data_IF_589086669292
#
_entry.id   IF_589086669292
#
_cell.length_a   1.000
_cell.length_b   1.000
_cell.length_c   1.000
_cell.angle_alpha   90.00
_cell.angle_beta   90.00
_cell.angle_gamma   90.00
#
_symmetry.space_group_name_H-M   'P 1'
#
loop_
_entity.id
_entity.type
_entity.pdbx_description
1 polymer ?
#
# COMPACT_ATOMS: atom_id res chain seq x y z
N UNK A 1 13.42 2.48 12.96
CA UNK A 1 12.51 2.09 11.85
C UNK A 1 11.73 3.14 11.10
N UNK A 2 11.75 3.87 9.87
CA UNK A 2 10.75 4.80 9.78
C UNK A 2 9.79 3.88 8.71
N UNK A 3 8.46 4.35 9.74
CA UNK A 3 7.27 2.91 8.55
C UNK A 3 6.05 4.02 8.23
N UNK A 4 6.00 4.01 7.32
CA UNK A 4 4.67 4.73 6.46
C UNK A 4 3.28 3.87 6.28
N UNK A 5 2.50 4.19 6.43
CA UNK A 5 1.43 3.68 6.70
C UNK A 5 0.48 4.71 5.86
N UNK A 6 -0.07 3.50 4.38
CA UNK A 6 -0.53 4.19 3.34
C UNK A 6 -1.22 2.96 2.66
N UNK A 7 -2.86 3.64 2.41
CA UNK A 7 -3.64 2.90 1.53
C UNK A 7 -3.15 2.28 0.36
N UNK A 8 -3.73 1.49 -0.34
CA UNK A 8 -3.75 0.93 -2.03
C UNK A 8 -4.51 2.17 -2.60
N UNK A 9 -5.56 2.03 -2.42
CA UNK A 9 -6.65 3.07 -3.33
C UNK A 9 -7.39 3.57 -3.06
N UNK A 10 -7.52 4.70 -3.01
CA UNK A 10 -8.50 5.89 -2.87
C UNK A 10 -10.11 5.30 -2.48
N UNK A 11 -10.91 5.08 -1.92
CA UNK A 11 -12.30 4.62 -1.99
C UNK A 11 -13.12 5.63 -1.54
N UNK A 12 -14.39 5.04 -0.55
CA UNK A 12 -15.51 5.86 -0.26
C UNK A 12 -15.32 6.01 1.27
N UNK A 13 -14.57 5.07 1.74
CA UNK A 13 -14.75 4.75 3.19
C UNK A 13 -13.86 5.35 3.55
N UNK A 14 -13.08 5.54 4.88
CA UNK A 14 -12.12 5.76 5.79
C UNK A 14 -11.62 4.67 6.24
N UNK A 15 -10.30 4.74 6.02
CA UNK A 15 -9.27 3.85 6.20
C UNK A 15 -8.87 4.20 7.81
N UNK A 16 -9.04 3.35 8.93
CA UNK A 16 -8.36 3.85 10.30
C UNK A 16 -7.45 2.76 10.96
N UNK A 17 -6.50 3.10 11.06
CA UNK A 17 -5.35 2.33 11.75
C UNK A 17 -6.18 1.95 13.40
N UNK A 18 -5.06 0.64 14.02
CA UNK A 18 -4.89 0.53 15.20
C UNK A 18 -5.34 1.65 16.45
N UNK A 19 -5.20 3.09 15.99
CA UNK A 19 -4.71 4.23 17.15
C UNK A 19 -5.88 4.65 16.74
N UNK A 20 -6.94 4.59 15.78
CA UNK A 20 -7.98 5.39 15.52
C UNK A 20 -7.36 6.36 14.24
N UNK A 21 -6.43 6.73 13.79
CA UNK A 21 -6.07 7.77 13.09
C UNK A 21 -6.37 7.42 11.56
N UNK A 22 -7.05 8.26 10.70
CA UNK A 22 -7.33 8.17 9.31
C UNK A 22 -6.09 8.24 8.55
N UNK A 23 -6.17 6.80 7.14
CA UNK A 23 -5.11 7.08 6.74
C UNK A 23 -5.60 8.14 5.44
N UNK A 24 -4.48 8.63 4.83
CA UNK A 24 -4.82 10.01 4.06
C UNK A 24 -4.00 10.06 2.76
N UNK A 25 -3.14 8.72 2.80
CA UNK A 25 -2.29 8.90 1.78
C UNK A 25 -2.30 7.81 1.05
N UNK A 26 -2.08 7.67 -0.18
CA UNK A 26 -2.69 6.38 -0.81
C UNK A 26 -1.71 6.43 -2.13
N UNK A 27 -1.28 5.35 -2.50
CA UNK A 27 -0.88 5.10 -3.82
C UNK A 27 -1.17 5.09 -5.18
N UNK A 28 -2.40 5.02 -5.33
CA UNK A 28 -3.50 5.28 -6.06
C UNK A 28 -4.75 6.28 -5.64
N UNK A 29 -4.21 7.39 -6.28
CA UNK A 29 -5.82 8.55 -5.34
C UNK A 29 -6.62 8.83 -6.42
N UNK A 30 -6.33 7.68 -8.10
CA UNK A 30 -7.15 8.00 -9.05
C UNK A 30 -6.93 6.80 -10.22
N UNK A 31 -8.05 5.66 -10.02
CA UNK A 31 -7.57 5.09 -11.05
C UNK A 31 -8.86 4.98 -12.34
N UNK A 32 -8.64 5.60 -13.57
CA UNK A 32 -9.54 5.49 -14.68
C UNK A 32 -9.86 4.06 -15.30
N UNK A 33 -8.81 3.56 -15.54
CA UNK A 33 -9.06 2.23 -16.22
C UNK A 33 -8.09 1.97 -15.04
N UNK A 34 -8.69 0.29 -14.65
CA UNK A 34 -8.11 -0.48 -13.89
C UNK A 34 -7.03 -1.39 -14.25
N UNK A 35 -7.65 -1.49 -15.88
CA UNK A 35 -6.59 -2.24 -16.50
C UNK A 35 -5.86 -1.98 -17.54
N UNK A 36 -5.43 -0.87 -17.21
CA UNK A 36 -3.94 0.00 -17.73
C UNK A 36 -3.34 -0.25 -16.86
N UNK A 37 -2.83 -1.32 -16.63
CA UNK A 37 -1.18 -1.48 -16.55
C UNK A 37 0.03 -1.07 -16.21
N UNK A 38 0.29 -0.71 -17.93
CA UNK A 38 1.73 0.28 -17.80
C UNK A 38 1.46 1.76 -16.77
N UNK A 39 0.16 2.23 -17.01
CA UNK A 39 0.11 3.12 -16.24
C UNK A 39 0.20 3.02 -14.57
N UNK A 40 -0.35 1.78 -13.59
CA UNK A 40 -0.66 1.42 -12.79
C UNK A 40 0.98 1.22 -11.96
N UNK A 41 1.69 0.70 -13.30
CA UNK A 41 3.24 0.32 -12.52
C UNK A 41 4.09 1.48 -12.69
N UNK A 42 3.71 2.33 -13.52
CA UNK A 42 4.27 3.95 -13.35
C UNK A 42 4.19 4.39 -12.03
N UNK A 43 3.08 4.36 -11.46
CA UNK A 43 2.54 5.00 -10.76
C UNK A 43 2.81 4.18 -9.35
N UNK A 44 3.32 3.00 -9.72
CA UNK A 44 4.05 2.18 -8.35
C UNK A 44 5.29 2.95 -8.25
N UNK A 45 5.97 2.23 -9.20
CA UNK A 45 7.30 2.61 -9.65
C UNK A 45 7.44 4.20 -8.86
N UNK A 46 7.03 5.30 -9.47
CA UNK A 46 7.27 6.66 -8.53
C UNK A 46 7.05 6.78 -7.09
N UNK A 47 6.00 5.72 -6.82
CA UNK A 47 5.71 5.70 -5.59
C UNK A 47 6.96 5.44 -4.65
N UNK A 48 7.61 3.62 -4.91
CA UNK A 48 8.35 3.06 -4.18
C UNK A 48 10.06 4.15 -4.82
N UNK A 49 9.86 4.86 -5.72
CA UNK A 49 11.13 5.49 -5.83
C UNK A 49 11.25 6.70 -4.40
N UNK A 50 9.76 7.42 -4.53
CA UNK A 50 9.79 8.48 -3.52
C UNK A 50 10.19 7.73 -2.00
N UNK A 51 9.54 7.08 -1.51
CA UNK A 51 9.57 6.24 -0.22
C UNK A 51 10.99 6.00 -0.28
N UNK A 52 11.89 5.28 -0.99
CA UNK A 52 13.03 4.62 -0.85
C UNK A 52 14.12 5.95 -1.08
N UNK A 53 14.27 6.74 -1.94
CA UNK A 53 15.08 8.00 -2.37
C UNK A 53 14.82 9.01 -1.13
N UNK A 54 13.81 9.68 -0.89
CA UNK A 54 13.03 10.83 -0.20
C UNK A 54 12.79 10.44 1.10
N UNK A 55 12.43 9.85 0.94
CA UNK A 55 11.16 9.72 2.16
C UNK A 55 12.07 8.88 3.08
N UNK A 56 13.13 7.79 2.79
CA UNK A 56 13.75 7.03 3.55
C UNK A 56 13.03 5.95 4.13
N UNK A 57 11.90 5.66 3.23
CA UNK A 57 11.28 4.61 4.41
C UNK A 57 11.44 3.44 4.39
N UNK A 58 11.56 2.46 6.10
CA UNK A 58 12.15 1.07 6.14
C UNK A 58 11.11 0.33 6.06
N UNK A 59 9.58 0.43 6.55
CA UNK A 59 8.57 -0.30 6.34
C UNK A 59 7.47 0.40 5.92
N UNK A 60 6.63 -0.38 4.94
CA UNK A 60 5.57 -0.05 4.55
C UNK A 60 4.42 -0.94 4.87
N UNK A 61 3.36 0.13 5.85
CA UNK A 61 2.19 -0.97 6.00
C UNK A 61 1.19 -0.15 5.41
N UNK A 62 0.45 -1.57 4.17
CA UNK A 62 -0.23 -1.49 3.20
C UNK A 62 -1.91 -1.84 3.39
N UNK A 63 -2.19 -0.56 3.49
CA UNK A 63 -3.92 -0.75 3.67
C UNK A 63 -4.70 -1.07 2.68
N UNK A 64 -4.97 -2.70 2.53
CA UNK A 64 -5.20 -3.14 1.19
C UNK A 64 -7.28 -3.07 0.63
N UNK A 65 -7.42 -1.70 -0.12
CA UNK A 65 -8.44 -1.46 -0.23
C UNK A 65 -8.44 -1.14 -2.20
N UNK A 66 -9.65 -1.78 -2.72
CA UNK A 66 -10.25 -1.88 -3.86
C UNK A 66 -9.11 -3.04 -4.90
N UNK A 67 -8.98 -2.59 -6.02
CA UNK A 67 -9.05 -3.24 -7.16
C UNK A 67 -7.51 -4.22 -7.08
N UNK A 68 -8.08 -5.42 -7.40
CA UNK A 68 -6.88 -6.17 -7.51
C UNK A 68 -5.75 -5.72 -8.54
N UNK A 69 -5.76 -5.51 -9.70
CA UNK A 69 -4.36 -4.89 -10.44
C UNK A 69 -3.99 -4.01 -9.95
N UNK A 70 -4.39 -2.99 -9.01
CA UNK A 70 -3.10 -2.65 -8.22
C UNK A 70 -2.28 -3.14 -7.60
N UNK A 71 -3.48 -3.89 -6.71
CA UNK A 71 -2.05 -4.59 -5.75
C UNK A 71 -0.83 -5.53 -6.37
N UNK A 72 -1.48 -5.82 -7.39
CA UNK A 72 -0.63 -6.77 -8.24
C UNK A 72 0.74 -6.36 -8.80
N UNK A 73 0.02 -5.74 -9.55
CA UNK A 73 0.92 -4.14 -9.84
C UNK A 73 2.08 -3.62 -9.04
N UNK A 74 1.53 -3.46 -7.75
CA UNK A 74 2.47 -2.48 -7.00
C UNK A 74 3.37 -4.11 -6.47
N UNK A 75 3.06 -5.09 -6.03
CA UNK A 75 3.69 -5.83 -5.56
C UNK A 75 4.60 -6.89 -6.30
N UNK A 76 4.31 -6.43 -7.85
CA UNK A 76 5.01 -7.00 -8.73
C UNK A 76 6.81 -6.12 -8.87
N UNK A 77 6.54 -4.46 -8.75
CA UNK A 77 7.60 -3.55 -8.43
C UNK A 77 7.73 -3.54 -6.99
N UNK A 78 7.63 -4.15 -6.12
CA UNK A 78 8.24 -3.75 -4.77
C UNK A 78 8.67 -5.01 -4.61
N UNK A 79 8.80 -6.40 -5.12
CA UNK A 79 9.84 -7.40 -4.90
C UNK A 79 11.79 -6.92 -4.91
N UNK A 80 11.86 -5.69 -5.92
CA UNK A 80 13.30 -5.22 -5.44
C UNK A 80 13.49 -4.26 -4.44
N UNK A 81 12.37 -3.97 -4.03
CA UNK A 81 12.55 -2.91 -2.67
C UNK A 81 13.42 -3.87 -1.29
N UNK A 82 13.91 -3.35 -0.96
CA UNK A 82 14.40 -3.77 0.09
C UNK A 82 14.09 -3.71 1.22
N UNK A 83 13.39 -2.43 1.92
CA UNK A 83 12.22 -2.37 2.61
C UNK A 83 11.15 -3.33 3.36
N UNK A 84 10.89 -3.93 4.40
CA UNK A 84 9.61 -4.75 4.85
C UNK A 84 8.37 -3.99 4.42
N UNK A 85 7.55 -4.86 4.32
CA UNK A 85 5.98 -4.75 3.61
C UNK A 85 4.95 -5.60 4.31
N UNK A 86 3.89 -5.00 5.19
CA UNK A 86 3.19 -5.29 5.86
C UNK A 86 2.13 -4.93 4.99
N UNK A 87 1.25 -6.26 4.59
CA UNK A 87 -0.09 -5.98 4.33
C UNK A 87 -1.47 -5.84 5.29
N UNK A 88 -2.27 -4.81 4.94
CA UNK A 88 -2.69 -4.81 5.56
C UNK A 88 -4.33 -5.22 5.69
N UNK A 89 -5.06 -6.60 6.03
CA UNK A 89 -6.40 -7.05 5.35
C UNK A 89 -7.63 -6.73 6.30
N UNK A 90 -8.36 -6.38 5.35
CA UNK A 90 -9.84 -5.84 6.30
C UNK A 90 -10.41 -7.23 6.99
N UNK A 91 -10.88 -7.20 8.04
CA UNK A 91 -11.29 -8.36 8.70
C UNK A 91 -12.74 -7.94 8.83
N UNK A 92 -13.67 -8.56 8.28
CA UNK A 92 -15.20 -8.30 8.37
C UNK A 92 -15.42 -8.69 9.91
N UNK A 93 -15.48 -9.56 10.16
CA UNK A 93 -15.69 -10.02 11.53
C UNK A 93 -15.31 -9.15 12.90
N UNK A 94 -14.23 -8.81 12.38
CA UNK A 94 -13.51 -7.50 13.67
C UNK A 94 -13.89 -5.80 13.37
N UNK A 95 -14.18 -5.97 12.19
CA UNK A 95 -14.25 -4.29 11.42
C UNK A 95 -13.06 -3.75 11.79
N UNK A 96 -11.60 -4.28 11.88
CA UNK A 96 -10.60 -4.20 11.28
C UNK A 96 -9.40 -4.28 10.73
N UNK A 97 -8.27 -4.38 10.84
CA UNK A 97 -7.47 -4.74 9.63
C UNK A 97 -6.54 -5.52 10.23
N UNK A 98 -5.92 -6.59 9.79
CA UNK A 98 -5.06 -8.05 10.19
C UNK A 98 -4.19 -7.77 9.67
N UNK A 99 -2.78 -7.69 10.31
CA UNK A 99 -1.71 -8.18 9.20
C UNK A 99 -0.87 -9.19 8.57
N UNK A 100 -0.48 -8.76 7.51
CA UNK A 100 0.47 -10.43 7.25
C UNK A 100 1.63 -10.01 6.93
N UNK A 101 2.73 -10.41 7.57
CA UNK A 101 4.00 -9.85 7.07
C UNK A 101 4.72 -10.58 6.00
N UNK A 102 4.65 -9.73 4.85
CA UNK A 102 4.75 -10.23 3.64
C UNK A 102 5.90 -10.43 2.93
N UNK A 103 7.06 -9.60 3.14
CA UNK A 103 8.47 -9.01 2.31
C UNK A 103 9.07 -9.01 3.64
N UNK A 104 10.31 -9.52 3.16
CA UNK A 104 11.84 -9.25 4.01
C UNK A 104 11.31 -8.90 5.52
N UNK A 105 10.61 -10.02 5.84
CA UNK A 105 10.78 -10.15 7.39
C UNK A 105 11.29 -11.11 8.23
N UNK A 106 12.45 -11.66 7.68
CA UNK A 106 12.83 -12.80 8.29
C UNK A 106 14.38 -12.13 9.37
#
# INVERSE_FOLDING_TARGET
MRTLEVGLCKGRHEIKNGDGEVIDEFIFEHIENPMDFDLLEGQASDFLMEIHEIREIEHLKLYITGLTPALTSFLALAQTWEGKITLMHFNRDTGGYKAQYYQNWM
#
